data_IF_751038784032
#
_entry.id   IF_751038784032
#
_cell.length_a   1.000
_cell.length_b   1.000
_cell.length_c   1.000
_cell.angle_alpha   90.00
_cell.angle_beta   90.00
_cell.angle_gamma   90.00
#
_symmetry.space_group_name_H-M   'P 1'
#
loop_
_entity.id
_entity.type
_entity.pdbx_description
1 polymer ?
#
# COMPACT_ATOMS: atom_id res chain seq x y z
N UNK A 1 -16.86 23.82 -9.46
CA UNK A 1 -16.34 22.23 -9.81
C UNK A 1 -15.71 21.08 -8.92
N UNK A 2 -16.92 20.38 -9.03
CA UNK A 2 -16.28 19.12 -7.96
C UNK A 2 -15.23 18.72 -7.95
N UNK A 3 -14.52 18.21 -7.13
CA UNK A 3 -13.38 17.83 -6.93
C UNK A 3 -13.20 16.65 -6.47
N UNK A 4 -12.88 15.81 -7.90
CA UNK A 4 -12.88 13.91 -8.02
C UNK A 4 -11.29 13.55 -7.59
N UNK A 5 -11.20 12.89 -6.79
CA UNK A 5 -10.41 11.72 -6.18
C UNK A 5 -10.10 10.83 -7.64
N UNK A 6 -8.96 10.72 -7.74
CA UNK A 6 -8.79 9.42 -8.89
C UNK A 6 -7.93 8.50 -7.91
N UNK A 7 -8.11 7.19 -8.86
CA UNK A 7 -7.53 5.86 -8.63
C UNK A 7 -6.03 6.21 -9.16
N UNK A 8 -5.04 5.70 -8.57
CA UNK A 8 -3.74 5.35 -8.98
C UNK A 8 -3.34 3.82 -9.16
N UNK A 9 -2.76 3.18 -9.76
CA UNK A 9 -2.29 1.63 -9.08
C UNK A 9 -0.78 1.33 -10.17
N UNK A 10 0.09 1.37 -9.15
CA UNK A 10 1.30 1.35 -9.41
C UNK A 10 1.61 -0.07 -9.31
N UNK A 11 2.34 -1.14 -10.44
CA UNK A 11 1.74 -2.52 -10.28
C UNK A 11 3.53 -2.92 -11.29
N UNK A 12 3.61 -4.12 -10.75
CA UNK A 12 4.84 -4.75 -11.66
C UNK A 12 5.78 -5.07 -10.76
N UNK A 13 6.46 -6.20 -11.33
CA UNK A 13 8.09 -6.91 -11.05
C UNK A 13 8.67 -6.06 -10.52
N UNK A 14 8.88 -4.52 -10.97
CA UNK A 14 9.65 -3.74 -11.19
C UNK A 14 9.80 -2.94 -9.79
N UNK A 15 10.85 -2.08 -9.44
CA UNK A 15 11.41 -1.44 -7.71
C UNK A 15 10.82 -0.34 -8.30
N UNK A 16 10.27 0.64 -7.43
CA UNK A 16 10.13 1.81 -7.10
C UNK A 16 8.51 1.57 -6.98
N UNK A 17 7.44 0.83 -7.06
CA UNK A 17 6.53 0.75 -6.57
C UNK A 17 6.06 1.49 -5.47
N UNK A 18 6.27 1.21 -3.81
CA UNK A 18 5.95 1.94 -3.21
C UNK A 18 6.86 2.98 -2.69
N UNK A 19 7.52 3.13 -3.47
CA UNK A 19 8.64 4.73 -3.74
C UNK A 19 7.85 5.65 -4.10
N UNK A 20 7.21 5.30 -5.20
CA UNK A 20 6.25 6.18 -5.90
C UNK A 20 4.83 6.80 -5.02
N UNK A 21 4.46 5.82 -4.21
CA UNK A 21 3.17 5.99 -3.73
C UNK A 21 3.75 7.24 -2.48
N UNK A 22 4.98 6.41 -1.63
CA UNK A 22 5.37 7.58 -0.27
C UNK A 22 5.60 8.78 -1.33
N UNK A 23 6.41 9.05 -2.18
CA UNK A 23 6.75 10.54 -2.80
C UNK A 23 5.28 11.05 -2.99
N UNK A 24 4.17 10.58 -3.89
CA UNK A 24 3.26 11.11 -3.77
C UNK A 24 2.74 11.77 -2.30
N UNK A 25 2.72 10.57 -1.60
CA UNK A 25 2.33 11.03 -0.02
C UNK A 25 3.04 12.20 0.53
N UNK A 26 4.26 12.25 0.32
CA UNK A 26 5.18 13.93 0.49
C UNK A 26 4.50 14.85 -0.47
N UNK A 27 4.28 14.56 -1.47
CA UNK A 27 3.54 15.39 -2.47
C UNK A 27 2.10 16.43 -1.62
N UNK A 28 1.88 15.35 -1.15
CA UNK A 28 0.55 15.82 -0.88
C UNK A 28 0.61 16.39 0.19
N UNK A 29 1.47 16.09 1.51
CA UNK A 29 1.48 16.37 2.79
C UNK A 29 2.57 17.91 2.50
N UNK A 30 3.01 18.10 1.66
CA UNK A 30 3.83 19.55 1.21
C UNK A 30 3.00 20.38 0.86
N UNK A 31 1.62 20.04 0.11
CA UNK A 31 0.67 20.69 -0.35
C UNK A 31 -0.42 20.80 1.29
N UNK A 32 -0.46 20.31 2.54
CA UNK A 32 -1.54 20.85 2.64
C UNK A 32 -2.20 19.70 3.61
N UNK A 33 -2.28 18.59 2.10
CA UNK A 33 -3.02 17.71 2.15
C UNK A 33 -3.06 16.47 3.38
N UNK A 34 -4.29 15.96 3.81
CA UNK A 34 -4.44 14.69 4.95
C UNK A 34 -4.21 13.72 4.13
N UNK A 35 -3.00 12.99 4.74
CA UNK A 35 -2.52 11.65 4.39
C UNK A 35 -2.66 10.46 5.08
N UNK A 36 -3.02 9.69 4.70
CA UNK A 36 -3.42 8.17 4.94
C UNK A 36 -2.54 6.89 4.62
N UNK A 37 -1.83 6.53 5.21
CA UNK A 37 -0.91 5.67 4.62
C UNK A 37 -1.78 4.05 5.44
N UNK A 38 -1.74 3.07 4.53
CA UNK A 38 -1.98 1.77 4.73
C UNK A 38 -0.86 1.03 3.92
N UNK A 39 0.19 0.38 5.14
CA UNK A 39 0.95 -0.79 4.41
C UNK A 39 0.38 -2.28 4.84
N UNK A 40 0.19 -2.90 3.99
CA UNK A 40 -0.37 -4.52 3.97
C UNK A 40 1.03 -5.14 4.09
N UNK A 41 1.03 -6.25 5.25
CA UNK A 41 2.04 -7.24 5.10
C UNK A 41 3.29 -7.04 5.18
N UNK A 42 3.63 -5.43 6.04
CA UNK A 42 5.05 -5.23 6.02
C UNK A 42 5.34 -4.52 8.04
N UNK A 43 5.73 -5.18 8.71
CA UNK A 43 6.16 -5.42 10.26
C UNK A 43 7.70 -4.56 10.04
N UNK A 44 8.35 -4.03 9.22
CA UNK A 44 9.95 -3.94 9.58
C UNK A 44 9.80 -2.51 9.25
N UNK A 45 11.47 -2.21 9.10
CA UNK A 45 11.66 -0.85 9.27
C UNK A 45 11.64 -0.16 7.88
N UNK A 46 11.35 0.85 7.41
CA UNK A 46 11.35 1.29 6.86
C UNK A 46 11.49 3.13 6.55
N UNK A 47 12.49 3.86 5.83
CA UNK A 47 13.40 4.76 6.59
C UNK A 47 12.41 6.28 6.27
N UNK A 48 11.14 5.76 5.13
CA UNK A 48 10.87 6.79 4.57
C UNK A 48 9.15 6.99 6.09
N UNK A 49 8.82 5.93 6.76
CA UNK A 49 7.62 5.76 7.16
C UNK A 49 8.12 7.16 8.74
N UNK A 50 8.71 6.80 9.26
CA UNK A 50 8.66 8.08 10.81
C UNK A 50 9.11 9.23 10.49
N UNK A 51 9.39 9.43 9.12
CA UNK A 51 9.29 11.31 8.53
C UNK A 51 7.80 11.78 8.16
N UNK A 52 7.25 10.68 7.29
CA UNK A 52 5.58 10.99 6.94
C UNK A 52 4.95 11.37 8.18
N UNK A 53 5.32 10.62 9.31
CA UNK A 53 4.35 10.54 10.58
C UNK A 53 4.53 11.97 11.03
N UNK A 54 6.14 12.26 11.06
CA UNK A 54 6.41 13.39 11.61
C UNK A 54 5.66 14.85 10.86
N UNK A 55 5.51 14.39 9.57
CA UNK A 55 5.15 15.79 8.93
C UNK A 55 4.19 15.12 8.58
N UNK A 56 2.84 14.69 9.80
CA UNK A 56 1.55 14.57 9.87
C UNK A 56 0.54 13.71 9.21
N UNK A 57 1.53 12.46 8.54
CA UNK A 57 0.85 11.17 7.89
C UNK A 57 0.33 10.21 9.23
N UNK A 58 -1.09 9.97 8.79
CA UNK A 58 -1.41 8.87 9.59
C UNK A 58 -0.80 7.23 9.19
N UNK A 59 -0.44 6.63 9.86
CA UNK A 59 0.37 5.18 9.76
C UNK A 59 -0.10 4.09 9.84
N UNK A 60 -0.83 3.11 9.26
CA UNK A 60 -1.47 1.57 9.76
C UNK A 60 -0.63 0.63 9.16
N UNK A 61 0.01 -0.40 9.67
CA UNK A 61 1.24 -1.18 9.18
C UNK A 61 1.28 -2.13 10.28
N UNK A 62 1.94 -3.40 9.75
CA UNK A 62 2.39 -4.57 10.95
C UNK A 62 1.86 -5.68 10.14
N UNK A 63 2.07 -6.68 10.66
CA UNK A 63 1.86 -8.20 10.39
C UNK A 63 1.70 -9.20 11.47
N UNK A 64 1.28 -10.40 11.92
CA UNK A 64 1.83 -10.63 13.03
C UNK A 64 2.57 -11.58 12.65
N UNK A 65 3.15 -11.11 13.60
CA UNK A 65 5.02 -12.39 13.56
C UNK A 65 6.16 -11.53 12.67
N UNK A 66 7.23 -12.29 12.62
CA UNK A 66 8.27 -11.71 11.12
C UNK A 66 8.28 -12.46 10.05
N UNK A 67 7.01 -13.75 10.35
CA UNK A 67 7.29 -14.65 9.03
C UNK A 67 6.68 -13.89 8.02
N UNK A 68 7.58 -14.39 6.41
CA UNK A 68 7.07 -14.35 5.39
C UNK A 68 5.37 -15.26 5.08
N UNK A 69 4.14 -14.72 4.71
CA UNK A 69 3.04 -15.61 4.43
C UNK A 69 3.49 -17.07 4.16
N UNK A 70 4.17 -17.42 3.21
CA UNK A 70 4.37 -18.51 2.98
C UNK A 70 4.41 -19.46 3.99
N UNK A 71 5.63 -18.85 4.87
CA UNK A 71 6.08 -19.70 5.93
C UNK A 71 4.96 -19.68 7.49
N UNK A 72 4.28 -18.95 7.38
CA UNK A 72 3.01 -18.98 8.53
C UNK A 72 2.38 -20.00 8.38
N UNK A 73 1.75 -20.81 9.33
CA UNK A 73 0.99 -21.77 9.83
C UNK A 73 -0.53 -20.80 9.23
N UNK A 74 -1.81 -21.26 9.75
CA UNK A 74 -2.98 -20.96 9.58
C UNK A 74 -3.51 -19.89 10.54
N UNK A 75 -3.00 -20.77 11.60
CA UNK A 75 -3.44 -19.59 12.66
C UNK A 75 -2.57 -18.18 12.76
N UNK A 76 -1.34 -18.23 12.35
CA UNK A 76 -0.73 -17.15 12.34
C UNK A 76 -1.09 -16.17 10.87
N UNK A 77 -1.58 -16.87 9.77
CA UNK A 77 -2.27 -16.54 8.66
C UNK A 77 -3.83 -15.73 8.92
N UNK A 78 -4.38 -16.39 9.79
CA UNK A 78 -5.72 -15.82 10.46
C UNK A 78 -5.63 -14.81 11.06
N UNK A 79 -4.29 -14.49 12.06
CA UNK A 79 -4.72 -13.74 13.02
C UNK A 79 -3.39 -12.47 12.00
N UNK A 80 -2.79 -12.64 11.25
CA UNK A 80 -2.00 -11.35 10.76
C UNK A 80 -3.61 -10.73 9.26
N UNK A 81 -4.39 -11.55 8.58
CA UNK A 81 -5.57 -11.16 8.20
C UNK A 81 -6.64 -10.36 8.96
N UNK A 82 -6.68 -11.01 10.38
CA UNK A 82 -7.71 -9.91 11.08
C UNK A 82 -7.28 -8.67 11.60
N UNK A 83 -5.70 -8.72 11.80
CA UNK A 83 -4.40 -7.43 11.76
C UNK A 83 -5.02 -6.55 10.70
N UNK A 84 -5.00 -7.15 9.32
CA UNK A 84 -5.13 -6.21 8.21
C UNK A 84 -6.28 -5.92 7.75
N UNK A 85 -7.08 -6.90 8.13
CA UNK A 85 -9.01 -6.01 8.08
C UNK A 85 -8.93 -4.95 9.22
N UNK A 86 -8.55 -5.03 10.51
CA UNK A 86 -8.53 -3.82 11.50
C UNK A 86 -8.03 -2.48 10.73
N UNK A 87 -7.08 -2.66 10.51
CA UNK A 87 -6.33 -1.37 10.25
C UNK A 87 -6.88 -1.26 8.81
N UNK A 88 -7.38 -2.08 7.50
CA UNK A 88 -8.43 -1.42 6.68
C UNK A 88 -9.62 -0.51 7.04
N UNK A 89 -10.25 -1.17 8.02
CA UNK A 89 -11.21 -0.61 8.77
C UNK A 89 -11.13 0.98 9.73
N UNK A 90 -9.92 1.40 10.02
CA UNK A 90 -9.59 2.11 10.83
C UNK A 90 -9.10 3.04 9.59
N UNK A 91 -8.15 2.76 8.92
CA UNK A 91 -7.65 3.86 7.75
C UNK A 91 -8.65 4.20 6.84
N UNK A 92 -9.69 3.40 6.50
CA UNK A 92 -11.21 4.39 6.18
C UNK A 92 -11.77 4.90 7.09
N UNK A 93 -11.68 4.74 8.18
CA UNK A 93 -12.50 5.75 8.57
C UNK A 93 -12.34 7.64 9.11
N UNK A 94 -10.95 7.48 8.72
CA UNK A 94 -9.93 8.68 8.31
C UNK A 94 -10.77 9.72 7.63
N UNK A 95 -10.08 10.84 8.47
CA UNK A 95 -10.90 11.74 7.37
C UNK A 95 -9.30 12.33 6.26
N UNK A 96 -9.44 11.93 5.12
CA UNK A 96 -7.96 12.11 4.23
C UNK A 96 -8.56 12.32 2.75
N UNK A 97 -7.29 13.29 2.58
CA UNK A 97 -7.50 13.65 0.92
C UNK A 97 -6.88 12.57 0.47
N UNK A 98 -6.03 12.00 0.73
CA UNK A 98 -5.04 10.87 0.01
C UNK A 98 -4.77 9.21 0.84
N UNK A 99 -5.54 8.79 0.44
CA UNK A 99 -5.48 7.33 1.04
C UNK A 99 -4.80 6.28 0.06
N UNK A 100 -3.26 5.98 0.93
CA UNK A 100 -2.30 4.84 0.14
C UNK A 100 -2.44 3.66 0.63
N UNK A 101 -3.13 2.55 -0.26
CA UNK A 101 -2.66 1.38 0.13
C UNK A 101 -1.82 0.44 -0.38
N UNK A 102 -0.33 0.33 0.18
CA UNK A 102 0.71 -0.10 -0.14
C UNK A 102 0.49 -1.64 0.08
N UNK A 103 1.40 -2.35 -1.23
CA UNK A 103 1.21 -3.99 -0.98
C UNK A 103 -0.86 -4.66 -1.24
N UNK A 104 -1.39 -3.47 -1.57
CA UNK A 104 -2.88 -3.96 -1.75
C UNK A 104 -3.51 -5.54 -2.38
N UNK A 105 -2.49 -5.40 -3.74
CA UNK A 105 -2.18 -6.02 -4.68
C UNK A 105 -1.95 -7.75 -4.28
N UNK A 106 -0.63 -7.60 -3.08
CA UNK A 106 -0.35 -8.64 -2.47
C UNK A 106 -1.43 -9.53 -1.44
N UNK A 107 -1.53 -8.72 -0.72
CA UNK A 107 -2.75 -8.81 0.42
C UNK A 107 -3.79 -9.22 -0.65
N UNK A 108 -4.56 -9.17 -1.45
CA UNK A 108 -5.50 -9.79 -2.02
C UNK A 108 -5.05 -10.85 -2.85
N UNK A 109 -3.87 -11.26 -3.36
CA UNK A 109 -3.72 -12.50 -4.00
C UNK A 109 -3.16 -13.56 -2.61
N UNK A 110 -2.57 -13.30 -1.80
CA UNK A 110 -2.15 -14.11 -0.79
C UNK A 110 -3.19 -14.56 0.56
N UNK A 111 -4.65 -14.38 0.15
CA UNK A 111 -5.61 -13.80 0.65
C UNK A 111 -5.62 -13.45 2.39
N UNK A 112 -4.82 -12.50 2.40
CA UNK A 112 -4.74 -11.77 3.46
C UNK A 112 -5.28 -10.43 4.27
N UNK A 113 -6.35 -10.26 3.61
CA UNK A 113 -7.39 -9.08 3.81
C UNK A 113 -8.77 -9.70 2.98
N UNK A 114 -9.47 -9.76 3.75
CA UNK A 114 -10.98 -9.41 3.28
C UNK A 114 -11.43 -8.61 1.96
N UNK A 115 -11.39 -9.52 0.98
CA UNK A 115 -11.53 -9.14 -0.58
C UNK A 115 -12.98 -8.12 -0.70
N UNK A 116 -13.68 -8.30 0.08
CA UNK A 116 -14.96 -7.22 0.12
C UNK A 116 -14.96 -6.01 0.96
N UNK A 117 -14.19 -6.28 2.01
CA UNK A 117 -13.65 -5.48 2.55
C UNK A 117 -12.63 -4.39 1.95
N UNK A 118 -11.79 -4.69 1.20
CA UNK A 118 -10.74 -3.69 0.14
C UNK A 118 -11.41 -3.37 -1.08
N UNK A 119 -12.29 -3.98 -1.52
CA UNK A 119 -12.83 -3.58 -2.97
C UNK A 119 -13.77 -2.48 -2.06
N UNK A 120 -14.58 -2.60 -1.10
CA UNK A 120 -15.18 -1.36 -0.68
C UNK A 120 -14.49 -0.41 -0.30
N UNK A 121 -13.33 -0.42 0.50
CA UNK A 121 -12.74 0.77 0.53
C UNK A 121 -11.88 1.43 -0.42
N UNK A 122 -12.06 0.62 -1.54
CA UNK A 122 -11.32 1.46 -2.89
C UNK A 122 -12.61 2.36 -3.74
N UNK A 123 -13.66 1.58 -3.97
CA UNK A 123 -14.28 1.97 -4.77
C UNK A 123 -15.94 2.63 -4.60
N UNK A 124 -16.06 2.28 -2.66
CA UNK A 124 -16.69 3.08 -2.06
C UNK A 124 -16.60 4.27 -1.36
N UNK A 125 -14.91 4.47 -1.88
CA UNK A 125 -14.65 5.87 -1.21
C UNK A 125 -15.43 6.87 -1.01
N UNK A 126 -14.90 8.01 -0.62
CA UNK A 126 -15.35 9.74 -1.07
C UNK A 126 -14.85 10.35 -1.73
N UNK A 127 -15.65 10.53 -2.70
CA UNK A 127 -15.41 11.15 -4.13
C UNK A 127 -14.20 12.22 -4.67
N UNK A 128 -14.24 12.54 -3.86
CA UNK A 128 -13.10 13.82 -3.46
C UNK A 128 -11.68 13.11 -2.50
N UNK A 129 -11.45 11.85 -2.39
CA UNK A 129 -10.42 11.32 -1.80
C UNK A 129 -9.26 10.37 -2.86
N UNK A 130 -8.39 11.21 -3.22
CA UNK A 130 -7.21 10.48 -4.11
C UNK A 130 -7.06 9.32 -3.17
N UNK A 131 -7.02 8.18 -3.95
CA UNK A 131 -6.30 6.95 -3.83
C UNK A 131 -5.24 6.08 -4.51
N UNK A 132 -4.08 5.46 -3.60
CA UNK A 132 -3.31 5.03 -4.20
C UNK A 132 -3.38 3.30 -4.05
N UNK A 133 -3.11 2.59 -5.09
CA UNK A 133 -2.69 1.04 -5.12
C UNK A 133 -1.23 0.61 -5.13
N UNK A 134 -0.90 -0.19 -4.67
CA UNK A 134 0.80 -1.24 -5.63
C UNK A 134 0.20 -1.99 -5.31
N UNK A 135 1.20 -3.07 -6.26
CA UNK A 135 0.87 -4.36 -6.36
C UNK A 135 1.97 -5.19 -7.16
N UNK A 136 2.28 -6.19 -6.73
CA UNK A 136 3.60 -6.70 -7.37
C UNK A 136 2.37 -7.38 -8.61
N UNK A 137 1.54 -8.45 -8.43
CA UNK A 137 0.33 -8.68 -9.59
C UNK A 137 -0.92 -7.95 -9.23
N UNK A 138 -1.79 -7.29 -10.25
CA UNK A 138 -3.08 -6.64 -9.98
C UNK A 138 -3.68 -7.42 -10.40
N UNK A 139 -4.93 -7.88 -9.58
CA UNK A 139 -6.05 -8.34 -9.86
C UNK A 139 -6.64 -7.51 -10.79
N UNK A 140 -7.29 -7.91 -11.57
CA UNK A 140 -8.25 -7.61 -12.67
C UNK A 140 -9.34 -6.62 -12.84
N UNK A 141 -9.67 -6.72 -11.35
CA UNK A 141 -10.33 -5.19 -11.03
C UNK A 141 -10.21 -4.26 -10.74
N UNK A 142 -8.58 -4.51 -9.89
CA UNK A 142 -7.76 -3.12 -9.32
C UNK A 142 -7.57 -2.44 -11.23
N UNK A 143 -7.08 -3.23 -12.06
CA UNK A 143 -6.66 -2.38 -13.40
C UNK A 143 -7.85 -1.75 -14.58
N UNK A 144 -9.15 -2.48 -14.25
CA UNK A 144 -10.60 -1.92 -14.69
C UNK A 144 -10.63 -0.77 -14.07
N UNK A 145 -10.96 -0.47 -12.37
CA UNK A 145 -11.11 0.84 -11.67
C UNK A 145 -10.00 1.39 -12.07
N UNK A 146 -8.98 1.42 -11.65
CA UNK A 146 -7.86 2.75 -11.80
C UNK A 146 -8.09 3.80 -13.06
N UNK A 147 -7.51 4.90 -12.54
CA UNK A 147 -7.66 6.25 -13.56
C UNK A 147 -6.36 6.31 -14.13
N UNK A 148 -5.19 6.07 -13.33
CA UNK A 148 -3.91 5.75 -13.49
C UNK A 148 -3.27 4.60 -13.63
N UNK A 149 -2.65 3.91 -14.26
CA UNK A 149 -2.74 2.38 -14.49
C UNK A 149 -0.59 2.28 -14.89
N UNK A 150 0.00 2.22 -14.01
CA UNK A 150 1.23 2.36 -14.40
C UNK A 150 1.97 1.35 -14.04
N UNK A 151 2.70 0.42 -15.02
CA UNK A 151 3.61 -0.66 -14.89
C UNK A 151 5.31 -0.27 -14.98
N UNK A 152 5.87 -1.18 -13.29
CA UNK A 152 6.69 -1.25 -13.25
C UNK A 152 7.23 -2.27 -13.87
N UNK A 153 8.05 -2.24 -14.97
CA UNK A 153 8.93 -3.54 -15.15
C UNK A 153 10.55 -3.70 -14.38
N UNK A 154 10.75 -4.70 -14.14
CA UNK A 154 12.08 -5.29 -14.16
C UNK A 154 12.83 -5.61 -15.11
N UNK A 155 13.54 -4.91 -15.57
CA UNK A 155 14.58 -4.92 -16.89
C UNK A 155 15.83 -5.42 -16.32
N UNK A 156 16.51 -4.98 -15.35
CA UNK A 156 17.35 -5.10 -14.74
C UNK A 156 17.40 -5.25 -13.14
N UNK A 157 18.00 -6.28 -12.22
CA UNK A 157 17.60 -5.89 -10.82
C UNK A 157 19.17 -6.56 -9.95
N UNK A 158 19.56 -6.16 -9.08
CA UNK A 158 20.56 -6.14 -8.49
C UNK A 158 20.99 -7.35 -7.60
N UNK A 159 19.65 -8.24 -7.30
CA UNK A 159 19.36 -8.82 -6.41
C UNK A 159 20.22 -10.32 -7.88
N UNK A 160 20.15 -10.28 -8.91
CA UNK A 160 20.44 -11.10 -9.91
C UNK A 160 22.33 -11.75 -10.21
N UNK A 161 23.13 -10.38 -9.27
CA UNK A 161 24.21 -10.10 -9.08
C UNK A 161 24.73 -10.39 -7.40
N UNK A 162 23.59 -11.10 -6.78
CA UNK A 162 24.19 -11.14 -5.38
C UNK A 162 24.21 -9.83 -4.10
N UNK A 163 23.60 -8.86 -4.94
CA UNK A 163 23.48 -7.58 -4.33
C UNK A 163 22.35 -7.52 -2.99
N UNK A 164 22.28 -7.61 -1.99
CA UNK A 164 21.14 -7.62 -0.81
C UNK A 164 20.53 -6.40 -0.84
N UNK A 165 19.44 -5.73 -0.35
CA UNK A 165 18.57 -4.73 -0.14
C UNK A 165 19.55 -3.83 0.88
N UNK A 166 19.61 -2.51 0.64
CA UNK A 166 20.50 -1.89 1.55
C UNK A 166 19.52 -0.50 2.11
N UNK A 167 20.27 -0.55 3.74
CA UNK A 167 19.08 0.73 4.37
C UNK A 167 19.67 1.84 3.67
N UNK A 168 18.15 2.68 3.93
CA UNK A 168 18.06 3.79 2.73
C UNK A 168 18.30 3.61 1.77
N UNK A 169 17.86 2.93 1.05
CA UNK A 169 17.57 2.58 -0.70
C UNK A 169 16.39 2.06 -1.01
N UNK A 170 16.47 0.51 -0.39
CA UNK A 170 15.76 -0.52 -0.41
C UNK A 170 14.86 -0.39 0.47
N UNK A 171 15.18 -0.03 1.64
CA UNK A 171 14.34 0.09 3.43
C UNK A 171 14.95 1.00 3.92
#
# INVERSE_FOLDING_TARGET
MERTGLLHLYYGDGKGKTTAAMGLALRALGSGKKVVVLQFLKGGQSGEIPLLEQLGAKIYRGKAGQKFVFQMDEAEKAATRDLQNRNLAAATTEDADLLVLDEAGSAWELDMVDKALLQKAVLARPAAQECVLTAHAAPRWMLDAADYVTEMKCCRHPYQKGIAARKGIEY
#
